data_IF_644436849379
#
_entry.id   IF_644436849379
#
_cell.length_a   1.000
_cell.length_b   1.000
_cell.length_c   1.000
_cell.angle_alpha   90.00
_cell.angle_beta   90.00
_cell.angle_gamma   90.00
#
_symmetry.space_group_name_H-M   'P 1'
#
loop_
_entity.id
_entity.type
_entity.pdbx_description
1 polymer ?
#
# COMPACT_ATOMS: atom_id res chain seq x y z
N UNK A 1 30.08 5.30 -1.19
CA UNK A 1 28.67 4.29 -1.23
C UNK A 1 28.86 2.96 -1.84
N UNK A 2 28.69 2.01 -1.36
CA UNK A 2 29.26 0.37 -2.29
C UNK A 2 27.52 0.50 -2.69
N UNK A 3 27.58 -0.66 -3.70
CA UNK A 3 26.77 -0.37 -4.68
C UNK A 3 25.38 -1.27 -3.82
N UNK A 4 25.34 -1.72 -2.45
CA UNK A 4 23.93 -2.27 -2.03
C UNK A 4 23.82 -1.03 -1.52
N UNK A 5 24.25 -0.64 -1.02
CA UNK A 5 23.93 1.01 -0.37
C UNK A 5 23.03 1.61 -0.84
N UNK A 6 23.12 1.47 -2.93
CA UNK A 6 22.73 2.57 -3.42
C UNK A 6 21.19 2.07 -3.87
N UNK A 7 21.25 0.83 -3.70
CA UNK A 7 20.13 -0.30 -3.96
C UNK A 7 19.32 0.11 -2.71
N UNK A 8 19.77 0.12 -1.52
CA UNK A 8 18.81 0.52 -0.57
C UNK A 8 18.62 2.04 -0.49
N UNK A 9 18.95 2.80 -0.75
CA UNK A 9 18.69 4.35 -1.08
C UNK A 9 17.55 4.30 -1.71
N UNK A 10 17.92 3.94 -3.04
CA UNK A 10 16.80 3.80 -4.09
C UNK A 10 15.26 3.36 -3.26
N UNK A 11 15.70 1.75 -2.90
CA UNK A 11 14.39 1.38 -2.85
C UNK A 11 13.51 2.20 -1.57
N UNK A 12 14.40 2.60 -0.37
CA UNK A 12 13.64 3.33 0.59
C UNK A 12 13.21 4.47 0.28
N UNK A 13 13.48 5.35 -1.09
CA UNK A 13 12.92 6.19 -1.59
C UNK A 13 11.73 5.71 -2.74
N UNK A 14 11.64 5.08 -3.44
CA UNK A 14 10.92 4.40 -4.05
C UNK A 14 10.01 4.02 -2.93
N UNK A 15 10.11 3.07 -1.90
CA UNK A 15 8.53 2.57 -1.32
C UNK A 15 8.44 3.98 -1.14
N UNK A 16 8.91 5.57 -0.25
CA UNK A 16 8.15 6.10 0.17
C UNK A 16 7.17 6.81 -0.83
N UNK A 17 7.90 7.17 -2.06
CA UNK A 17 6.79 8.02 -3.24
C UNK A 17 5.80 7.17 -3.35
N UNK A 18 6.14 5.57 -3.51
CA UNK A 18 4.99 4.43 -4.04
C UNK A 18 3.93 4.80 -2.88
N UNK A 19 4.54 4.64 -1.67
CA UNK A 19 3.31 5.09 -0.55
C UNK A 19 2.65 6.35 -0.18
N UNK A 20 3.30 7.23 -0.65
CA UNK A 20 2.64 8.83 -0.59
C UNK A 20 1.67 9.08 -2.10
N UNK A 21 1.91 8.12 -3.36
CA UNK A 21 1.41 8.04 -4.42
C UNK A 21 0.39 7.36 -4.26
N UNK A 22 0.25 6.09 -3.34
CA UNK A 22 -0.90 5.15 -3.03
C UNK A 22 -1.87 5.64 -2.26
N UNK A 23 -1.34 6.38 -1.52
CA UNK A 23 -2.61 7.24 -0.28
C UNK A 23 -3.22 8.08 -0.80
N UNK A 24 -2.16 9.32 -1.60
CA UNK A 24 -2.89 9.99 -2.37
C UNK A 24 -3.83 10.02 -3.51
N UNK A 25 -3.63 8.85 -4.08
CA UNK A 25 -4.09 8.52 -5.29
C UNK A 25 -5.51 8.04 -4.48
N UNK A 26 -5.39 7.19 -3.60
CA UNK A 26 -6.61 6.55 -3.29
C UNK A 26 -7.62 7.78 -2.29
N UNK A 27 -7.59 8.92 -1.71
CA UNK A 27 -8.35 9.48 -0.99
C UNK A 27 -8.88 10.22 -2.78
N UNK A 28 -8.14 10.71 -3.77
CA UNK A 28 -8.33 11.40 -4.44
C UNK A 28 -9.58 10.49 -5.76
N UNK A 29 -9.31 9.44 -5.61
CA UNK A 29 -10.57 8.27 -6.29
C UNK A 29 -11.47 8.25 -5.41
N UNK A 30 -11.34 8.50 -3.75
CA UNK A 30 -12.69 8.55 -2.87
C UNK A 30 -13.21 9.54 -2.71
N UNK A 31 -12.84 10.55 -3.21
CA UNK A 31 -13.79 12.08 -3.43
C UNK A 31 -14.00 11.99 -4.94
N UNK A 32 -13.49 11.49 -5.94
CA UNK A 32 -14.17 11.53 -7.46
C UNK A 32 -15.28 10.89 -7.13
N UNK A 33 -15.78 9.20 -6.85
CA UNK A 33 -16.71 8.92 -6.77
C UNK A 33 -18.10 9.51 -7.04
N UNK A 34 -17.71 11.15 -5.73
CA UNK A 34 -19.01 11.63 -5.49
C UNK A 34 -19.58 12.51 -6.32
N UNK A 35 -18.74 13.06 -7.28
CA UNK A 35 -19.33 14.06 -8.05
C UNK A 35 -18.46 13.75 -9.41
N UNK A 36 -19.77 13.22 -10.51
CA UNK A 36 -19.38 12.37 -11.32
C UNK A 36 -19.61 13.58 -12.35
N UNK A 37 -18.54 14.45 -12.68
CA UNK A 37 -18.57 15.13 -14.58
C UNK A 37 -18.18 14.46 -15.45
N UNK A 38 -18.56 14.39 -16.71
CA UNK A 38 -17.85 13.53 -17.76
C UNK A 38 -16.21 14.33 -18.25
N UNK A 39 -15.92 15.07 -17.60
CA UNK A 39 -14.31 15.59 -17.99
C UNK A 39 -13.89 15.09 -16.72
N UNK A 40 -14.24 14.40 -15.86
CA UNK A 40 -13.60 13.99 -14.34
C UNK A 40 -13.04 12.55 -14.59
N UNK A 41 -13.85 11.54 -15.53
CA UNK A 41 -13.83 10.56 -15.81
C UNK A 41 -12.71 9.98 -16.67
N UNK A 42 -11.73 10.25 -17.04
CA UNK A 42 -10.25 10.59 -17.79
C UNK A 42 -9.56 10.32 -16.74
N UNK A 43 -9.49 11.39 -15.63
CA UNK A 43 -8.58 11.94 -14.47
C UNK A 43 -8.94 11.04 -13.67
N UNK A 44 -9.73 9.83 -13.59
CA UNK A 44 -9.90 8.95 -12.50
C UNK A 44 -9.16 7.64 -12.91
N UNK A 45 -9.44 7.51 -14.62
CA UNK A 45 -8.59 6.01 -14.97
C UNK A 45 -7.12 6.22 -15.16
N UNK A 46 -6.87 7.72 -15.21
CA UNK A 46 -5.38 7.73 -15.06
C UNK A 46 -4.89 7.95 -13.59
N UNK A 47 -5.68 8.53 -12.74
CA UNK A 47 -5.04 8.23 -11.16
C UNK A 47 -5.38 6.84 -10.74
N UNK A 48 -6.08 5.92 -11.47
CA UNK A 48 -6.25 4.25 -11.24
C UNK A 48 -5.02 3.78 -11.48
N UNK A 49 -4.67 3.99 -12.36
CA UNK A 49 -3.27 3.31 -13.34
C UNK A 49 -2.05 3.64 -12.59
N UNK A 50 -1.57 5.10 -12.29
CA UNK A 50 -0.75 5.54 -11.43
C UNK A 50 -0.62 4.82 -9.92
N UNK A 51 -2.27 4.45 -9.37
CA UNK A 51 -1.93 3.84 -7.83
C UNK A 51 -2.33 2.35 -8.02
N UNK A 52 -2.33 1.94 -8.87
CA UNK A 52 -2.23 0.23 -9.46
C UNK A 52 -0.59 -0.06 -9.97
N UNK A 53 0.05 1.02 -10.32
CA UNK A 53 1.63 0.65 -10.39
C UNK A 53 2.23 1.06 -9.02
N UNK A 54 1.56 1.92 -8.17
CA UNK A 54 2.58 2.24 -7.06
C UNK A 54 2.77 1.36 -6.12
N UNK A 55 1.12 0.02 -6.14
CA UNK A 55 1.41 -1.18 -5.40
C UNK A 55 2.41 -1.93 -5.78
N UNK A 56 2.69 -2.02 -6.93
CA UNK A 56 3.93 -3.16 -7.16
C UNK A 56 4.86 -2.63 -6.49
N UNK A 57 4.97 -1.33 -6.94
CA UNK A 57 6.53 -0.38 -6.59
C UNK A 57 6.47 -0.96 -4.66
N UNK A 58 5.45 -0.73 -4.34
CA UNK A 58 5.56 -0.61 -2.42
C UNK A 58 5.63 -2.01 -2.16
N UNK A 59 5.03 -3.04 -2.87
CA UNK A 59 5.66 -4.64 -2.83
C UNK A 59 7.19 -4.76 -3.00
N UNK A 60 7.24 -4.79 -4.47
CA UNK A 60 8.42 -5.09 -4.47
C UNK A 60 10.14 -4.26 -3.69
N UNK A 61 9.87 -3.20 -3.26
CA UNK A 61 11.12 -2.26 -2.02
C UNK A 61 10.10 -2.93 -0.92
N UNK A 62 9.63 -3.31 -0.70
CA UNK A 62 8.89 -3.41 0.86
C UNK A 62 9.50 -4.79 1.36
N UNK A 63 9.86 -5.72 0.23
CA UNK A 63 10.62 -7.03 0.31
C UNK A 63 11.88 -6.92 0.32
N UNK A 64 12.99 -5.99 -0.10
CA UNK A 64 14.04 -5.43 -0.43
C UNK A 64 14.57 -4.87 1.31
N UNK A 65 13.70 -4.08 1.46
CA UNK A 65 13.93 -3.46 2.77
C UNK A 65 13.54 -4.35 3.97
N UNK A 66 12.56 -5.48 3.82
CA UNK A 66 12.53 -6.37 4.86
C UNK A 66 13.83 -7.81 5.54
N UNK A 67 14.28 -7.59 3.75
CA UNK A 67 15.57 -8.52 3.66
C UNK A 67 16.55 -7.91 4.89
N UNK A 68 17.03 -6.65 3.96
CA UNK A 68 18.05 -5.81 5.23
C UNK A 68 17.68 -5.92 6.58
N UNK A 69 16.90 -5.95 7.10
CA UNK A 69 16.50 -5.56 8.41
C UNK A 69 16.49 -6.87 8.98
N UNK A 70 15.81 -7.81 8.42
CA UNK A 70 16.16 -8.93 8.96
C UNK A 70 17.31 -9.84 8.90
N UNK A 71 18.46 -9.08 7.99
CA UNK A 71 19.60 -9.39 8.08
C UNK A 71 21.07 -8.82 8.85
N UNK A 72 20.13 -7.43 8.81
CA UNK A 72 21.47 -6.51 9.91
C UNK A 72 21.18 -6.36 11.09
N UNK A 73 19.92 -6.15 11.75
CA UNK A 73 19.67 -6.09 12.91
C UNK A 73 19.34 -7.11 13.84
N UNK A 74 19.52 -7.12 15.00
CA UNK A 74 19.20 -8.00 16.40
C UNK A 74 17.72 -8.18 16.33
N UNK A 75 16.90 -8.37 15.63
CA UNK A 75 15.48 -7.91 15.40
C UNK A 75 14.80 -9.01 16.95
N UNK A 76 14.23 -7.84 17.50
CA UNK A 76 13.26 -8.81 18.81
C UNK A 76 12.16 -9.53 17.92
N UNK A 77 11.42 -11.11 19.12
CA UNK A 77 10.84 -11.86 18.59
C UNK A 77 9.65 -10.64 18.17
N UNK A 78 8.94 -9.51 18.53
CA UNK A 78 7.76 -8.98 19.12
C UNK A 78 8.04 -8.10 17.55
N UNK A 79 8.88 -7.94 17.42
CA UNK A 79 9.54 -6.99 15.92
C UNK A 79 9.04 -7.80 14.63
N UNK A 80 9.51 -9.05 14.59
CA UNK A 80 9.42 -10.52 13.59
C UNK A 80 7.64 -10.75 13.89
N UNK A 81 6.72 -11.08 14.32
CA UNK A 81 5.26 -10.70 14.03
C UNK A 81 4.90 -9.70 13.69
N UNK A 82 5.33 -8.59 14.05
CA UNK A 82 4.97 -7.11 13.19
C UNK A 82 5.37 -6.65 11.91
N UNK A 83 6.55 -7.25 11.22
CA UNK A 83 6.64 -7.59 10.41
C UNK A 83 6.43 -8.64 9.14
N UNK A 84 5.78 -9.39 9.99
CA UNK A 84 5.34 -10.32 9.11
C UNK A 84 3.56 -10.08 9.36
N UNK A 85 3.31 -9.72 10.00
CA UNK A 85 1.80 -8.78 10.25
C UNK A 85 1.70 -8.10 8.74
N UNK A 86 2.73 -7.64 8.96
CA UNK A 86 3.08 -6.32 8.08
C UNK A 86 2.41 -6.55 6.18
N UNK A 87 3.39 -8.08 6.47
CA UNK A 87 3.42 -8.63 4.89
C UNK A 87 2.18 -9.31 4.40
N UNK A 88 1.54 -9.65 5.69
CA UNK A 88 0.69 -10.38 5.16
C UNK A 88 -0.62 -9.25 4.91
N UNK A 89 -0.48 -7.97 5.73
CA UNK A 89 -1.67 -7.11 5.35
C UNK A 89 -1.57 -6.47 4.17
N UNK A 90 -0.15 -6.66 3.52
CA UNK A 90 0.49 -6.12 1.99
C UNK A 90 0.05 -7.23 0.77
N UNK A 91 0.09 -8.23 0.91
CA UNK A 91 0.00 -9.77 0.45
C UNK A 91 -1.70 -9.58 0.30
N UNK A 92 -2.38 -9.46 1.17
CA UNK A 92 -4.10 -9.21 1.44
C UNK A 92 -4.54 -8.06 0.36
N UNK A 93 -4.22 -6.70 0.80
CA UNK A 93 -4.74 -5.72 -0.37
C UNK A 93 -4.10 -6.25 -1.69
N UNK A 94 -2.78 -6.53 -1.70
CA UNK A 94 -2.19 -6.90 -3.20
C UNK A 94 -3.54 -7.58 -4.01
N UNK A 95 -3.85 -9.11 -3.06
CA UNK A 95 -4.59 -9.94 -4.02
C UNK A 95 -5.86 -9.23 -3.97
N UNK A 96 -6.55 -8.46 -3.36
CA UNK A 96 -7.77 -7.43 -3.40
C UNK A 96 -7.73 -6.95 -4.74
N UNK A 97 -6.59 -5.87 -5.05
CA UNK A 97 -6.57 -5.08 -6.04
C UNK A 97 -6.20 -6.08 -7.68
N UNK A 98 -5.63 -7.15 -7.76
CA UNK A 98 -5.05 -7.88 -8.61
C UNK A 98 -6.19 -8.50 -8.83
N UNK A 99 -7.36 -9.50 -7.89
CA UNK A 99 -8.91 -9.66 -8.38
C UNK A 99 -9.90 -9.40 -8.49
N UNK A 100 -9.54 -8.00 -8.21
CA UNK A 100 -10.72 -7.11 -8.79
C UNK A 100 -10.05 -5.83 -10.04
N UNK A 101 -8.90 -6.18 -10.61
CA UNK A 101 -8.55 -5.74 -11.79
C UNK A 101 -8.95 -6.15 -12.66
N UNK A 102 -9.63 -7.57 -12.92
CA UNK A 102 -10.15 -8.47 -14.33
C UNK A 102 -11.23 -8.52 -14.21
N UNK A 103 -12.17 -8.10 -13.21
CA UNK A 103 -13.52 -8.16 -12.94
C UNK A 103 -14.54 -7.15 -12.72
N UNK A 104 -15.40 -6.47 -13.95
CA UNK A 104 -16.44 -5.14 -13.83
C UNK A 104 -16.39 -4.52 -12.74
N UNK A 105 -15.66 -3.60 -11.77
CA UNK A 105 -15.57 -2.66 -10.59
C UNK A 105 -17.20 -2.10 -10.25
N UNK A 106 -17.81 -1.96 -11.63
CA UNK A 106 -18.80 -1.26 -11.47
C UNK A 106 -19.93 -2.37 -11.23
N UNK A 107 -19.79 -3.59 -11.52
CA UNK A 107 -20.81 -3.99 -11.28
C UNK A 107 -20.97 -5.00 -9.65
N UNK A 108 -19.74 -4.98 -8.91
CA UNK A 108 -19.64 -5.48 -7.65
C UNK A 108 -20.21 -4.44 -6.84
N UNK A 109 -19.93 -3.20 -7.33
CA UNK A 109 -20.14 -2.07 -5.98
C UNK A 109 -21.97 -1.47 -6.49
N UNK A 110 -22.48 -1.97 -7.27
CA UNK A 110 -23.94 -2.02 -7.61
C UNK A 110 -24.58 -3.10 -7.28
N UNK A 111 -24.11 -4.04 -6.96
CA UNK A 111 -24.65 -5.02 -6.15
C UNK A 111 -24.93 -4.81 -4.56
N UNK A 112 -26.55 -5.33 -4.31
CA UNK A 112 -26.57 -5.18 -2.56
C UNK A 112 -26.02 -5.88 -1.96
N UNK A 113 -24.40 -6.44 -2.19
CA UNK A 113 -24.02 -7.24 -1.01
C UNK A 113 -23.40 -6.52 -0.15
N UNK A 114 -24.08 -7.00 1.01
CA UNK A 114 -23.15 -6.07 2.66
C UNK A 114 -21.33 -6.14 2.22
N UNK A 115 -21.03 -7.11 1.51
CA UNK A 115 -19.61 -6.68 1.50
C UNK A 115 -18.86 -6.28 0.42
N UNK A 116 -19.50 -5.07 0.19
CA UNK A 116 -19.35 -4.08 -1.23
C UNK A 116 -18.39 -2.76 -0.41
N UNK A 117 -18.92 -2.73 0.77
CA UNK A 117 -18.05 -1.50 1.68
C UNK A 117 -16.51 -1.81 1.83
N UNK A 118 -16.10 -3.61 1.93
CA UNK A 118 -14.32 -3.88 1.80
C UNK A 118 -13.78 -3.73 0.29
N UNK A 119 -14.56 -3.70 -0.58
CA UNK A 119 -13.99 -3.36 -2.44
C UNK A 119 -14.22 -1.85 -2.58
N UNK A 120 -14.13 -1.01 -1.53
CA UNK A 120 -14.26 0.66 -2.07
C UNK A 120 -13.24 1.37 -1.81
N UNK A 121 -13.02 2.38 -2.63
CA UNK A 121 -11.49 3.04 -2.32
C UNK A 121 -11.70 3.46 -0.91
N UNK A 122 -12.50 3.42 -0.11
CA UNK A 122 -12.68 3.82 1.60
C UNK A 122 -11.72 2.92 2.10
N UNK A 123 -12.16 1.80 1.45
CA UNK A 123 -11.29 0.09 2.21
C UNK A 123 -9.83 0.38 1.69
N UNK A 124 -9.33 1.08 1.24
CA UNK A 124 -7.82 0.87 0.26
C UNK A 124 -7.61 1.99 1.06
N UNK A 125 -8.03 3.39 1.17
CA UNK A 125 -7.16 4.52 1.87
C UNK A 125 -6.88 3.93 3.71
N UNK A 126 -8.49 3.10 4.31
CA UNK A 126 -8.26 2.45 5.46
C UNK A 126 -7.36 1.70 5.73
N UNK A 127 -7.00 1.14 5.19
CA UNK A 127 -6.42 -0.22 5.06
C UNK A 127 -5.00 0.69 4.92
N UNK A 128 -4.29 1.82 4.26
CA UNK A 128 -3.33 1.88 4.15
C UNK A 128 -2.81 3.08 5.15
N UNK A 129 -3.49 4.08 5.80
CA UNK A 129 -3.54 4.49 6.72
C UNK A 129 -3.13 3.34 7.99
N UNK A 130 -3.68 2.17 7.99
CA UNK A 130 -3.60 0.85 9.23
C UNK A 130 -1.73 0.43 9.12
N UNK A 131 -1.36 0.25 7.40
CA UNK A 131 -0.05 -0.42 7.44
C UNK A 131 0.93 0.73 7.34
N UNK A 132 0.92 2.27 7.64
CA UNK A 132 1.52 3.30 8.09
C UNK A 132 1.57 3.40 9.37
N UNK A 133 0.40 3.06 9.66
CA UNK A 133 0.38 3.04 11.59
C UNK A 133 1.13 2.28 11.86
N UNK A 134 0.90 0.69 11.58
CA UNK A 134 2.01 -0.59 11.78
C UNK A 134 3.38 -0.12 11.54
N UNK A 135 3.50 0.63 10.37
CA UNK A 135 4.76 0.92 9.72
C UNK A 135 5.55 1.76 11.10
N UNK A 136 4.73 2.77 11.51
CA UNK A 136 5.22 3.93 13.13
C UNK A 136 5.34 2.82 14.01
N UNK A 137 4.69 2.31 14.49
CA UNK A 137 5.04 1.92 15.20
C UNK A 137 5.64 0.82 15.46
N UNK A 138 6.38 -0.30 14.26
CA UNK A 138 7.46 -0.81 13.98
C UNK A 138 8.85 0.07 14.22
N UNK A 139 8.54 1.47 13.59
CA UNK A 139 9.61 2.13 13.67
C UNK A 139 10.45 2.66 15.26
N UNK A 140 9.32 2.73 15.68
CA UNK A 140 9.05 3.32 17.26
C UNK A 140 9.49 2.13 18.52
N UNK A 141 9.03 1.13 18.07
CA UNK A 141 9.65 -0.04 18.92
C UNK A 141 11.22 -0.12 18.55
N UNK A 142 11.88 -0.19 17.35
CA UNK A 142 13.55 -0.22 17.12
C UNK A 142 14.46 1.29 17.77
N UNK A 143 13.22 2.22 17.46
CA UNK A 143 14.26 3.68 18.55
C UNK A 143 14.55 3.39 19.82
N UNK A 144 13.49 2.14 20.41
CA UNK A 144 13.04 2.26 21.81
C UNK A 144 14.42 0.92 22.28
N UNK A 145 14.80 0.60 21.45
CA UNK A 145 15.68 -0.88 22.14
C UNK A 145 17.09 -0.55 21.51
N UNK A 146 17.23 0.83 21.56
CA UNK A 146 18.67 1.50 21.69
C UNK A 146 19.25 3.01 22.37
#
# INVERSE_FOLDING_TARGET
>A
MNFLDAILLISKFLHAVSASVWLGGSIILLIYRKNINQSWKDLGFFFKDIVNASIVLILSTGIILSIERLSTENVSNIYIILLALKIILSLWLFFLVWKFRTNKYETLINSKNKFSWIFSYTFFVISGVLIFLVAEILSTLVEKQF
#
